data_IF_241059144571
#
_entry.id   IF_241059144571
#
_cell.length_a   1.000
_cell.length_b   1.000
_cell.length_c   1.000
_cell.angle_alpha   90.00
_cell.angle_beta   90.00
_cell.angle_gamma   90.00
#
_symmetry.space_group_name_H-M   'P 1'
#
loop_
_entity.id
_entity.type
_entity.pdbx_description
1 polymer ?
#
# COMPACT_ATOMS: atom_id res chain seq x y z
N UNK A 1 -65.59 -12.76 7.03
CA UNK A 1 -64.71 -13.91 6.65
C UNK A 1 -63.77 -13.76 5.13
N UNK A 2 -62.96 -13.69 5.65
CA UNK A 2 -61.18 -14.08 6.23
C UNK A 2 -60.79 -12.86 6.95
N UNK A 3 -60.46 -13.71 7.82
CA UNK A 3 -59.23 -13.38 9.13
C UNK A 3 -57.74 -14.53 8.42
N UNK A 4 -56.63 -13.74 8.34
CA UNK A 4 -55.26 -14.23 9.30
C UNK A 4 -54.30 -13.90 8.25
N UNK A 5 -53.49 -12.90 8.85
CA UNK A 5 -52.16 -12.74 9.43
C UNK A 5 -50.96 -13.53 8.11
N UNK A 6 -50.21 -12.65 8.06
CA UNK A 6 -48.91 -12.48 8.01
C UNK A 6 -48.02 -11.72 8.30
N UNK A 7 -47.50 -11.84 9.68
CA UNK A 7 -46.65 -11.01 10.57
C UNK A 7 -45.07 -11.43 10.17
N UNK A 8 -44.15 -10.47 10.01
CA UNK A 8 -42.77 -10.11 10.85
C UNK A 8 -42.13 -8.88 10.14
N UNK A 9 -41.94 -7.84 11.06
CA UNK A 9 -40.81 -7.16 10.33
C UNK A 9 -39.41 -7.20 9.96
N UNK A 10 -38.61 -7.19 9.30
CA UNK A 10 -37.32 -6.75 9.17
C UNK A 10 -36.62 -5.16 9.91
N UNK A 11 -36.36 -5.32 10.88
CA UNK A 11 -36.08 -4.02 11.82
C UNK A 11 -34.77 -3.78 10.74
N UNK A 12 -35.22 -2.54 10.44
CA UNK A 12 -34.07 -1.77 9.81
C UNK A 12 -32.79 -1.25 10.66
N UNK A 13 -31.73 -1.40 10.53
CA UNK A 13 -30.85 -0.95 11.74
C UNK A 13 -30.78 0.81 10.89
N UNK A 14 -30.24 1.82 11.87
CA UNK A 14 -30.14 2.79 10.79
C UNK A 14 -29.42 3.52 10.21
N UNK A 15 -29.68 4.09 9.26
CA UNK A 15 -29.23 5.21 8.52
C UNK A 15 -28.16 5.34 8.38
N UNK A 16 -26.74 5.67 8.07
CA UNK A 16 -25.22 6.16 7.79
C UNK A 16 -25.88 6.40 6.47
N UNK A 17 -26.52 7.04 5.92
CA UNK A 17 -26.56 7.39 4.14
C UNK A 17 -25.55 9.00 4.19
N UNK A 18 -24.34 8.75 4.00
CA UNK A 18 -23.67 9.34 3.03
C UNK A 18 -24.13 10.38 1.81
N UNK A 19 -24.89 11.37 2.28
CA UNK A 19 -24.83 11.39 1.04
C UNK A 19 -23.78 12.17 0.29
N UNK A 20 -23.82 11.44 -0.66
CA UNK A 20 -22.43 11.62 -1.83
C UNK A 20 -23.20 12.81 -2.83
N UNK A 21 -22.73 14.05 -2.25
CA UNK A 21 -23.03 15.10 -3.14
C UNK A 21 -22.45 14.38 -4.45
N UNK A 22 -23.21 15.43 -5.61
CA UNK A 22 -22.48 14.75 -7.37
C UNK A 22 -21.12 15.46 -7.09
N UNK A 23 -19.98 14.44 -7.03
CA UNK A 23 -19.03 14.96 -7.53
C UNK A 23 -19.20 14.72 -9.45
N UNK A 24 -18.58 16.43 -9.20
CA UNK A 24 -18.30 17.24 -10.44
C UNK A 24 -17.20 15.42 -11.27
N UNK A 25 -18.10 15.56 -12.47
CA UNK A 25 -17.20 14.13 -13.29
C UNK A 25 -15.73 14.41 -13.19
N UNK A 26 -14.79 14.08 -12.74
CA UNK A 26 -13.59 14.66 -12.81
C UNK A 26 -12.92 13.91 -13.91
N UNK A 27 -12.49 14.43 -14.81
CA UNK A 27 -11.62 13.88 -16.11
C UNK A 27 -10.53 12.62 -15.23
N UNK A 28 -9.76 11.51 -16.08
CA UNK A 28 -8.60 10.80 -15.89
C UNK A 28 -7.54 12.01 -15.90
N UNK A 29 -6.85 12.85 -16.67
CA UNK A 29 -5.81 13.53 -16.93
C UNK A 29 -6.08 14.41 -16.25
N UNK A 30 -7.04 15.21 -15.42
CA UNK A 30 -6.80 15.82 -14.19
C UNK A 30 -6.93 14.79 -12.35
N UNK A 31 -7.20 13.85 -12.78
CA UNK A 31 -6.55 12.58 -11.49
C UNK A 31 -5.08 12.24 -11.91
N UNK A 32 -4.84 11.98 -12.70
CA UNK A 32 -3.67 11.62 -13.35
C UNK A 32 -2.65 12.92 -12.91
N UNK A 33 -2.61 14.52 -12.86
CA UNK A 33 -2.27 15.23 -12.97
C UNK A 33 -2.08 15.57 -11.71
N UNK A 34 -2.84 15.09 -11.13
CA UNK A 34 -3.55 15.48 -9.64
C UNK A 34 -2.59 14.50 -8.33
N UNK A 35 -2.38 13.16 -9.16
CA UNK A 35 -2.28 12.10 -8.38
C UNK A 35 -1.00 12.35 -7.61
N UNK A 36 -0.49 12.03 -6.55
CA UNK A 36 0.88 11.55 -5.63
C UNK A 36 1.68 11.36 -6.36
N UNK A 37 1.51 10.15 -7.72
CA UNK A 37 2.45 9.72 -8.28
C UNK A 37 3.47 11.08 -9.21
N UNK A 38 2.69 11.66 -10.28
CA UNK A 38 3.02 12.59 -10.81
C UNK A 38 3.74 13.94 -9.87
N UNK A 39 2.94 14.45 -8.25
CA UNK A 39 3.36 15.18 -7.94
C UNK A 39 4.88 14.79 -7.32
N UNK A 40 5.27 13.43 -7.26
CA UNK A 40 6.37 13.39 -6.82
C UNK A 40 7.54 13.89 -7.59
N UNK A 41 7.65 13.57 -8.80
CA UNK A 41 8.61 13.83 -10.06
C UNK A 41 9.40 12.80 -9.89
N UNK A 42 10.77 13.28 -10.77
CA UNK A 42 12.05 12.18 -10.05
C UNK A 42 11.99 11.55 -9.35
N UNK A 43 11.66 10.01 -9.05
CA UNK A 43 11.47 9.55 -8.28
C UNK A 43 13.03 8.64 -7.11
N UNK A 44 14.12 8.49 -8.33
CA UNK A 44 15.63 8.73 -7.54
C UNK A 44 15.58 9.22 -6.41
N UNK A 45 16.08 8.74 -5.37
CA UNK A 45 16.96 9.30 -4.44
C UNK A 45 15.31 9.94 -2.77
N UNK A 46 14.26 10.20 -3.68
CA UNK A 46 13.24 10.14 -2.82
C UNK A 46 12.63 9.20 -1.87
N UNK A 47 12.12 9.55 -0.56
CA UNK A 47 11.97 8.95 0.49
C UNK A 47 10.75 9.00 0.63
N UNK A 48 10.39 7.68 0.75
CA UNK A 48 8.77 7.77 0.50
C UNK A 48 8.26 6.26 1.93
N UNK A 49 7.14 6.37 2.08
CA UNK A 49 6.54 5.54 3.57
C UNK A 49 6.25 4.05 2.46
N UNK A 50 7.12 2.66 3.05
CA UNK A 50 6.12 1.82 2.81
C UNK A 50 5.45 0.64 3.44
N UNK A 51 4.85 -0.17 2.84
CA UNK A 51 4.13 -1.28 4.06
C UNK A 51 5.29 -2.55 3.77
N UNK A 52 5.15 -3.11 4.55
CA UNK A 52 5.59 -4.60 4.19
C UNK A 52 4.29 -5.41 4.15
N UNK A 53 4.18 -6.35 2.88
CA UNK A 53 3.10 -7.24 2.32
C UNK A 53 3.51 -8.31 2.62
N UNK A 54 4.66 -8.23 2.64
CA UNK A 54 4.86 -9.91 2.91
C UNK A 54 5.92 -10.30 3.33
N UNK A 55 6.28 -11.59 4.06
CA UNK A 55 7.83 -11.74 4.57
C UNK A 55 8.29 -13.15 4.01
N UNK A 56 9.04 -13.55 3.38
CA UNK A 56 9.52 -15.24 2.98
C UNK A 56 11.04 -15.02 3.80
N UNK A 57 11.32 -15.53 4.73
CA UNK A 57 12.34 -16.05 5.42
C UNK A 57 13.09 -14.68 6.13
N UNK A 58 14.31 -14.21 5.60
CA UNK A 58 14.76 -12.89 5.92
C UNK A 58 14.49 -11.96 4.79
N UNK A 59 13.54 -11.93 3.95
CA UNK A 59 13.20 -11.17 2.61
C UNK A 59 11.57 -10.54 3.28
N UNK A 60 11.80 -9.27 2.80
CA UNK A 60 11.16 -8.53 3.34
C UNK A 60 10.18 -7.87 1.54
N UNK A 61 8.78 -8.48 1.37
CA UNK A 61 8.37 -7.53 0.38
C UNK A 61 7.38 -6.79 0.58
N UNK A 62 7.84 -5.23 0.44
CA UNK A 62 7.64 -3.87 0.59
C UNK A 62 7.05 -2.92 -0.58
N UNK A 63 5.62 -2.41 -0.43
CA UNK A 63 4.47 -2.03 -1.20
C UNK A 63 4.79 -0.44 -1.42
N UNK A 64 4.82 0.39 -1.53
CA UNK A 64 5.41 1.47 -1.57
C UNK A 64 4.36 2.72 -2.59
N UNK A 65 3.17 2.29 -3.06
CA UNK A 65 2.80 2.57 -3.83
C UNK A 65 3.03 2.80 -5.56
N UNK A 66 3.61 1.60 -5.52
CA UNK A 66 4.01 1.89 -6.94
C UNK A 66 4.01 0.43 -7.49
N UNK A 67 4.36 0.72 -9.12
CA UNK A 67 3.66 -0.73 -9.86
C UNK A 67 4.09 -1.86 -9.37
N UNK A 68 5.46 -1.89 -8.75
CA UNK A 68 6.31 -2.73 -8.27
C UNK A 68 6.78 -2.95 -6.77
N UNK A 69 7.07 -4.22 -6.12
CA UNK A 69 7.00 -3.99 -4.82
C UNK A 69 8.91 -4.35 -4.74
N UNK A 70 9.01 -3.60 -3.37
CA UNK A 70 10.99 -3.78 -3.36
C UNK A 70 10.70 -5.31 -2.41
N UNK A 71 11.98 -5.78 -2.79
CA UNK A 71 12.23 -6.34 -1.74
C UNK A 71 13.82 -6.13 -0.91
N UNK A 72 13.54 -5.95 0.48
CA UNK A 72 14.83 -6.04 1.13
C UNK A 72 15.03 -7.13 1.73
N UNK A 73 16.30 -7.51 2.64
CA UNK A 73 16.48 -8.09 3.40
C UNK A 73 16.35 -7.26 4.71
N UNK A 74 15.62 -8.42 5.79
CA UNK A 74 15.86 -7.92 7.35
C UNK A 74 16.71 -7.08 8.12
N UNK A 75 16.25 -6.17 8.47
CA UNK A 75 17.36 -5.24 9.28
C UNK A 75 17.83 -6.42 10.34
N UNK A 76 18.79 -6.89 10.96
CA UNK A 76 19.69 -7.17 12.34
C UNK A 76 18.92 -6.67 13.71
N UNK A 77 18.81 -5.29 13.25
CA UNK A 77 19.05 -4.73 14.61
C UNK A 77 16.97 -4.50 14.72
N UNK A 78 16.28 -4.70 15.74
CA UNK A 78 15.39 -5.14 15.86
C UNK A 78 14.25 -5.85 14.19
N UNK A 79 14.94 -6.95 14.60
CA UNK A 79 14.60 -7.66 13.19
C UNK A 79 12.70 -8.38 13.34
N UNK A 80 12.45 -8.20 14.47
CA UNK A 80 11.19 -8.86 15.30
C UNK A 80 10.14 -8.04 14.96
N UNK A 81 10.22 -6.34 14.65
CA UNK A 81 9.38 -5.43 14.17
C UNK A 81 9.14 -5.31 12.91
N UNK A 82 9.64 -5.95 11.85
CA UNK A 82 9.61 -5.68 10.63
C UNK A 82 8.92 -6.90 10.30
N UNK A 83 6.97 -6.94 10.01
CA UNK A 83 6.56 -8.00 10.29
C UNK A 83 6.06 -7.53 9.00
N UNK A 84 4.93 -8.53 8.59
CA UNK A 84 3.55 -8.16 7.58
C UNK A 84 2.71 -7.15 8.39
N UNK A 85 2.70 -5.70 7.65
CA UNK A 85 1.87 -4.84 8.16
C UNK A 85 2.62 -3.74 8.71
N UNK A 86 3.79 -4.20 9.19
CA UNK A 86 4.78 -2.89 9.28
C UNK A 86 4.77 -1.89 8.28
N UNK A 87 5.17 -0.53 8.83
CA UNK A 87 5.09 0.48 8.08
C UNK A 87 6.67 0.83 8.19
N UNK A 88 6.78 1.47 7.07
CA UNK A 88 8.58 1.30 6.98
C UNK A 88 8.97 2.66 5.77
N UNK A 89 10.11 3.16 6.20
CA UNK A 89 10.94 4.48 5.26
C UNK A 89 11.63 3.70 4.50
N UNK A 90 11.39 4.09 3.25
CA UNK A 90 12.37 3.32 2.08
C UNK A 90 12.60 4.70 1.08
N UNK A 91 14.12 4.56 0.69
CA UNK A 91 14.33 5.42 -0.29
C UNK A 91 14.34 4.95 -1.70
N UNK A 92 14.15 5.47 -2.76
CA UNK A 92 13.91 4.76 -4.20
C UNK A 92 15.15 5.19 -4.89
N UNK A 93 15.40 3.96 -5.10
CA UNK A 93 16.61 4.03 -6.17
C UNK A 93 16.19 3.70 -7.50
N UNK A 94 15.39 2.80 -7.91
CA UNK A 94 14.94 2.56 -9.07
C UNK A 94 13.57 2.05 -9.18
N UNK A 95 12.25 2.19 -9.64
CA UNK A 95 10.95 2.04 -9.56
C UNK A 95 10.97 0.70 -10.57
N UNK A 96 11.75 0.40 -11.33
CA UNK A 96 11.56 -1.09 -12.09
C UNK A 96 12.98 -1.70 -13.02
N UNK A 97 13.62 -2.48 -11.84
CA UNK A 97 14.87 -3.38 -12.40
C UNK A 97 14.36 -3.62 -13.64
N UNK A 98 14.81 -3.02 -14.99
CA UNK A 98 15.05 -3.36 -16.17
C UNK A 98 16.13 -3.08 -16.70
N UNK A 99 16.63 -3.78 -17.68
CA UNK A 99 17.74 -3.89 -18.76
C UNK A 99 17.90 -4.70 -19.59
N UNK A 100 18.68 -3.87 -21.33
CA UNK A 100 19.05 -4.42 -22.35
C UNK A 100 20.22 -4.85 -22.74
N UNK A 101 20.09 -6.30 -23.00
CA UNK A 101 21.25 -7.40 -23.15
C UNK A 101 22.16 -7.50 -24.51
N UNK A 102 23.08 -7.50 -25.01
CA UNK A 102 23.34 -7.89 -25.77
C UNK A 102 22.69 -9.07 -26.77
N UNK A 103 22.12 -8.04 -28.00
CA UNK A 103 21.65 -9.85 -28.73
C UNK A 103 19.80 -9.77 -28.48
N UNK A 104 19.45 -9.33 -27.31
CA UNK A 104 17.84 -9.35 -27.09
C UNK A 104 17.10 -7.97 -27.73
N UNK A 105 16.01 -8.38 -28.37
CA UNK A 105 15.32 -7.24 -29.31
C UNK A 105 14.43 -6.19 -27.97
N UNK A 106 14.09 -7.11 -27.28
CA UNK A 106 13.43 -6.16 -25.90
C UNK A 106 14.28 -5.87 -25.03
N UNK A 107 14.04 -5.19 -23.78
CA UNK A 107 14.29 -4.55 -22.93
C UNK A 107 13.98 -5.87 -21.68
N UNK A 108 14.50 -6.98 -20.47
CA UNK A 108 14.26 -7.61 -19.53
C UNK A 108 14.04 -7.02 -18.60
N UNK A 109 12.54 -7.55 -17.36
CA UNK A 109 12.97 -6.64 -16.16
C UNK A 109 12.64 -7.84 -14.91
N UNK A 110 13.23 -7.37 -14.39
CA UNK A 110 12.57 -8.29 -12.99
C UNK A 110 11.48 -8.57 -12.09
N UNK A 111 10.47 -7.02 -12.60
CA UNK A 111 9.37 -6.82 -12.08
C UNK A 111 9.29 -6.75 -10.39
N UNK A 112 10.55 -6.31 -9.93
CA UNK A 112 10.66 -5.37 -8.72
C UNK A 112 11.33 -3.67 -8.86
N UNK A 113 10.56 -3.11 -7.78
CA UNK A 113 11.84 -1.91 -7.82
C UNK A 113 12.79 -1.94 -6.72
N UNK A 114 13.54 -1.31 -7.16
CA UNK A 114 15.05 -0.96 -6.07
C UNK A 114 14.91 -0.09 -4.98
N UNK A 115 14.79 -0.56 -3.83
CA UNK A 115 15.14 0.71 -2.81
C UNK A 115 15.84 0.55 -1.50
N UNK A 116 15.77 1.10 -0.50
CA UNK A 116 17.10 1.16 0.14
C UNK A 116 16.45 1.07 1.70
N UNK A 117 15.89 0.08 2.11
CA UNK A 117 15.22 0.55 3.27
C UNK A 117 16.08 1.14 4.85
N UNK A 118 15.74 2.04 5.04
CA UNK A 118 16.37 3.37 5.90
C UNK A 118 16.13 2.95 7.37
N UNK A 119 14.70 2.25 7.30
CA UNK A 119 14.05 1.65 9.09
C UNK A 119 12.69 1.63 9.04
N UNK A 120 12.27 1.49 10.85
CA UNK A 120 10.78 1.11 10.73
C UNK A 120 10.27 2.41 11.62
N UNK A 121 8.87 3.01 10.63
CA UNK A 121 8.25 3.69 11.32
C UNK A 121 7.05 3.38 11.89
N UNK A 122 6.32 2.23 12.06
CA UNK A 122 5.20 1.70 12.94
C UNK A 122 5.23 0.05 12.71
N UNK A 123 4.87 -1.05 13.93
CA UNK A 123 4.52 -2.00 13.91
C UNK A 123 3.19 -2.13 14.43
N UNK A 124 2.63 -3.49 13.68
CA UNK A 124 1.44 -3.69 14.24
C UNK A 124 1.97 -4.23 15.86
N UNK A 125 2.92 -4.54 16.21
CA UNK A 125 2.82 -5.00 17.63
C UNK A 125 2.72 -3.81 18.65
N UNK A 126 3.21 -2.83 18.35
CA UNK A 126 3.31 -1.69 19.32
C UNK A 126 1.98 -1.18 19.44
N UNK A 127 1.11 -1.38 18.48
CA UNK A 127 -0.53 -1.13 18.95
C UNK A 127 -1.46 -1.56 20.07
N UNK A 128 -0.73 -3.15 20.58
CA UNK A 128 -1.37 -3.74 21.04
C UNK A 128 -1.33 -3.16 22.76
N UNK A 129 -0.49 -1.74 23.21
CA UNK A 129 -0.54 -1.45 24.70
C UNK A 129 -0.25 -0.17 25.09
N UNK A 130 -1.89 0.23 25.07
CA UNK A 130 -2.24 1.08 25.29
C UNK A 130 -2.81 0.91 26.61
N UNK A 131 -2.45 1.08 27.75
CA UNK A 131 -3.06 0.92 28.97
C UNK A 131 -4.73 2.06 28.81
N UNK A 132 -5.90 1.30 28.84
CA UNK A 132 -7.05 2.27 29.00
C UNK A 132 -6.92 3.01 30.93
N UNK A 133 -7.12 4.34 30.24
CA UNK A 133 -7.12 5.00 31.39
C UNK A 133 -8.63 4.68 31.66
#
# INVERSE_FOLDING_TARGET
MYRSMCTKNVEQSPTDCVQQTPKEKVSFATLFRNSPLVQLGLPEGKIVVGKVVDTVGDDLYIDFGFKFNAVCRRPKLNSTNYIRGAMVRVKINDLELSDRFLGSPQDMTLLEADVTLLGLVSTPIMKASNPSN
#
